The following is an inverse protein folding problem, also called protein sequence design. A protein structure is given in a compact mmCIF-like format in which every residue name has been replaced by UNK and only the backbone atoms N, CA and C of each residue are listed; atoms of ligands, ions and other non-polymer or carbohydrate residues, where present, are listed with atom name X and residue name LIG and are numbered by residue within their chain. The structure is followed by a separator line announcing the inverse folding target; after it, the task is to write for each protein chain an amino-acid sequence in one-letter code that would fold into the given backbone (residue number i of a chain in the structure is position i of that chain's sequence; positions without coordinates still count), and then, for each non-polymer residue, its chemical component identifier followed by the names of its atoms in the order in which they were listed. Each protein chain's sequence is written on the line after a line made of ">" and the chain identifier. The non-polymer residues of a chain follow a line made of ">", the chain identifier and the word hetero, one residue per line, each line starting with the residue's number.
data_IF_759396422853
#
_entry.id   IF_759396422853
#
_cell.length_a   1.000
_cell.length_b   1.000
_cell.length_c   1.000
_cell.angle_alpha   90.00
_cell.angle_beta   90.00
_cell.angle_gamma   90.00
#
_symmetry.space_group_name_H-M   'P 1'
#
loop_
_entity.id
_entity.type
_entity.pdbx_description
1 polymer ?
#
# COMPACT_ATOMS: atom_id res chain seq x y z
N UNK A 1 4.87 13.76 -9.42
CA UNK A 1 4.66 14.94 -9.75
C UNK A 1 3.44 15.46 -9.72
N UNK A 2 2.76 15.96 -8.56
CA UNK A 2 1.79 16.53 -8.58
C UNK A 2 1.34 17.36 -9.58
N UNK A 3 2.70 18.41 -8.97
CA UNK A 3 2.20 19.86 -9.70
C UNK A 3 2.13 19.61 -11.41
N UNK A 4 2.85 18.61 -12.46
CA UNK A 4 2.87 18.68 -13.64
C UNK A 4 1.09 18.55 -13.95
N UNK A 5 0.58 18.34 -13.02
CA UNK A 5 -1.01 18.10 -13.49
C UNK A 5 -1.57 19.02 -13.65
N UNK A 6 -0.70 20.24 -13.50
CA UNK A 6 -1.76 22.19 -13.27
C UNK A 6 -2.94 22.13 -12.71
N UNK A 7 -3.77 20.98 -11.96
CA UNK A 7 -4.71 21.04 -11.34
C UNK A 7 -4.91 20.88 -10.01
N UNK A 8 -4.80 22.04 -9.31
CA UNK A 8 -4.90 22.38 -7.95
C UNK A 8 -5.58 21.56 -7.26
N UNK A 9 -6.83 20.76 -7.86
CA UNK A 9 -7.18 19.87 -7.02
C UNK A 9 -6.81 18.78 -6.91
N UNK A 10 -6.71 18.11 -8.17
CA UNK A 10 -5.83 17.15 -8.08
C UNK A 10 -4.64 16.70 -7.35
N UNK A 11 -3.89 18.33 -7.42
CA UNK A 11 -2.55 18.12 -6.31
C UNK A 11 -3.08 18.05 -4.53
N UNK A 12 -3.93 18.66 -4.25
CA UNK A 12 -4.30 19.06 -3.27
C UNK A 12 -4.91 17.38 -2.55
N UNK A 13 -5.73 16.51 -3.58
CA UNK A 13 -6.45 15.33 -2.84
C UNK A 13 -5.45 14.18 -3.05
N UNK A 14 -4.49 14.43 -4.46
CA UNK A 14 -3.21 13.37 -4.00
C UNK A 14 -2.57 13.17 -3.00
N UNK A 15 -2.60 14.36 -2.56
CA UNK A 15 -1.23 15.18 -1.36
C UNK A 15 -2.08 14.50 -0.53
N UNK A 16 -3.43 14.85 0.09
CA UNK A 16 -4.17 14.02 0.95
C UNK A 16 -3.86 12.66 1.27
N UNK A 17 -4.45 11.96 0.09
CA UNK A 17 -4.21 10.99 -0.10
C UNK A 17 -2.98 10.14 0.72
N UNK A 18 -1.78 10.40 -0.22
CA UNK A 18 -0.28 9.76 0.32
C UNK A 18 -0.05 10.25 1.63
N UNK A 19 -0.38 10.95 2.22
CA UNK A 19 -0.39 11.34 3.72
C UNK A 19 -0.73 10.22 4.17
N UNK A 20 -2.41 9.87 4.34
CA UNK A 20 -2.95 9.27 4.59
C UNK A 20 -2.55 7.43 4.48
N UNK A 21 -2.01 7.06 3.23
CA UNK A 21 -1.44 5.43 3.01
C UNK A 21 0.12 5.42 3.08
N UNK A 22 0.76 6.87 3.83
CA UNK A 22 1.82 6.62 4.43
C UNK A 22 2.67 5.80 5.23
N UNK A 23 1.66 5.12 6.70
CA UNK A 23 2.15 4.11 7.43
C UNK A 23 2.08 2.50 6.32
N UNK A 24 1.08 2.44 5.52
CA UNK A 24 0.91 1.24 4.53
C UNK A 24 2.30 1.03 3.44
N UNK A 25 2.52 2.06 2.68
CA UNK A 25 3.52 2.05 1.90
C UNK A 25 4.82 1.90 2.76
N UNK A 26 5.18 2.18 3.95
CA UNK A 26 6.17 1.81 4.51
C UNK A 26 6.30 0.26 4.96
N UNK A 27 5.40 -0.52 5.17
CA UNK A 27 5.06 -2.51 5.53
C UNK A 27 4.80 -2.54 3.98
N UNK A 28 4.70 -2.11 3.08
CA UNK A 28 4.61 -2.86 1.84
C UNK A 28 6.62 -3.14 1.04
N UNK A 29 7.55 -1.98 1.43
CA UNK A 29 8.39 -1.97 0.89
C UNK A 29 9.66 -3.46 2.04
N UNK A 30 8.73 -3.48 3.18
CA UNK A 30 9.56 -4.74 3.89
C UNK A 30 9.65 -6.07 3.12
N UNK A 31 8.74 -6.42 2.16
CA UNK A 31 9.02 -7.64 0.90
C UNK A 31 10.18 -7.62 0.50
N UNK A 32 10.69 -8.76 0.70
CA UNK A 32 12.08 -9.34 0.05
C UNK A 32 12.49 -8.77 -1.45
N UNK A 33 13.29 -7.76 -2.07
CA UNK A 33 13.46 -7.18 -3.55
C UNK A 33 12.15 -6.46 -3.57
N UNK A 34 11.73 -6.03 -3.05
CA UNK A 34 10.32 -4.60 -3.75
C UNK A 34 10.96 -3.61 -3.53
N UNK A 35 11.91 -2.93 -2.90
CA UNK A 35 12.91 -1.55 -3.56
C UNK A 35 13.31 -1.58 -5.11
N UNK A 36 13.63 -2.86 -4.99
CA UNK A 36 14.26 -2.93 -6.95
C UNK A 36 13.18 -3.12 -7.51
N UNK A 37 12.04 -3.43 -7.65
CA UNK A 37 11.08 -3.70 -8.24
C UNK A 37 10.22 -2.69 -8.47
N UNK A 38 10.19 -1.50 -7.25
CA UNK A 38 9.42 -0.18 -7.31
C UNK A 38 10.54 0.91 -8.10
N UNK A 39 11.20 0.49 -8.10
CA UNK A 39 12.44 1.24 -8.99
C UNK A 39 11.91 1.51 -10.05
N UNK A 40 12.14 0.02 -10.84
CA UNK A 40 11.93 -0.20 -12.25
C UNK A 40 10.81 0.27 -12.66
N UNK A 41 9.84 0.01 -11.84
CA UNK A 41 8.12 0.36 -12.06
C UNK A 41 8.25 2.04 -12.24
N UNK A 42 8.91 2.33 -11.10
CA UNK A 42 8.81 4.20 -11.54
C UNK A 42 9.72 4.65 -12.66
N UNK A 43 10.44 4.19 -13.57
CA UNK A 43 11.54 4.38 -14.47
C UNK A 43 11.02 4.11 -15.67
N UNK A 44 9.94 3.02 -15.49
CA UNK A 44 9.03 2.75 -17.06
C UNK A 44 8.75 4.00 -16.86
N UNK A 45 7.55 4.68 -15.94
CA UNK A 45 6.83 5.87 -15.95
C UNK A 45 7.59 6.89 -16.38
N UNK A 46 8.69 7.13 -15.84
CA UNK A 46 9.49 8.37 -16.10
C UNK A 46 9.91 8.11 -17.51
N UNK A 47 10.53 7.41 -18.50
CA UNK A 47 10.92 6.87 -19.38
C UNK A 47 9.73 7.51 -20.63
N UNK A 48 8.46 6.91 -20.00
CA UNK A 48 6.97 6.89 -20.68
C UNK A 48 7.00 7.93 -20.91
N UNK A 49 7.53 9.20 -20.07
CA UNK A 49 6.73 10.55 -19.86
C UNK A 49 7.83 11.30 -20.49
N UNK A 50 9.22 11.40 -20.42
CA UNK A 50 10.26 12.11 -21.03
C UNK A 50 9.60 11.42 -22.43
N UNK A 51 9.39 10.61 -23.07
CA UNK A 51 8.88 10.05 -24.21
C UNK A 51 7.90 10.46 -25.25
N UNK A 52 7.39 11.84 -24.35
CA UNK A 52 6.25 11.85 -24.82
C UNK A 52 4.92 10.98 -25.30
N UNK A 53 4.90 9.84 -24.85
CA UNK A 53 4.02 8.25 -24.93
C UNK A 53 2.89 8.42 -24.17
N UNK A 54 1.58 9.02 -24.15
CA UNK A 54 0.67 8.98 -23.10
C UNK A 54 -0.11 8.16 -22.94
N UNK A 55 -0.07 6.85 -24.04
CA UNK A 55 -0.19 5.48 -23.66
C UNK A 55 0.69 4.95 -23.06
N UNK A 56 1.67 4.53 -23.51
CA UNK A 56 2.30 3.93 -22.17
C UNK A 56 2.63 4.77 -21.05
N UNK A 57 2.63 6.05 -20.65
CA UNK A 57 2.52 6.63 -19.55
C UNK A 57 1.02 5.76 -18.70
N UNK A 58 -0.06 6.12 -19.33
CA UNK A 58 -1.00 5.55 -18.98
C UNK A 58 -1.21 4.33 -18.04
N UNK A 59 -0.87 3.27 -19.30
CA UNK A 59 -0.16 1.78 -19.03
C UNK A 59 -0.03 1.25 -17.43
N UNK A 60 1.60 2.09 -18.00
CA UNK A 60 2.87 1.98 -16.53
C UNK A 60 2.06 2.85 -15.52
N UNK A 61 1.37 3.62 -15.37
CA UNK A 61 0.84 4.31 -14.31
C UNK A 61 -0.35 3.06 -13.72
N UNK A 62 -1.45 2.74 -14.63
CA UNK A 62 -2.26 1.68 -14.28
C UNK A 62 -1.79 0.58 -13.77
N UNK A 63 -0.73 0.12 -13.95
CA UNK A 63 0.24 -0.97 -13.92
C UNK A 63 0.80 -0.91 -12.21
N UNK A 64 1.42 0.33 -12.33
CA UNK A 64 1.50 1.03 -11.07
C UNK A 64 0.94 0.54 -9.92
N UNK A 65 -0.13 1.59 -9.99
CA UNK A 65 -1.10 1.17 -9.10
C UNK A 65 -1.58 -0.36 -8.63
N UNK A 66 -2.00 -1.12 -9.62
CA UNK A 66 -2.87 -2.36 -9.75
C UNK A 66 -1.79 -3.01 -8.85
N UNK A 67 -0.90 -2.99 -9.13
CA UNK A 67 0.41 -3.72 -8.38
C UNK A 67 0.51 -3.64 -7.09
N UNK A 68 0.51 -2.09 -6.66
CA UNK A 68 0.47 -2.07 -5.37
C UNK A 68 -0.65 -2.28 -4.75
N UNK A 69 -1.88 -2.59 -5.51
CA UNK A 69 -3.48 -2.97 -4.40
C UNK A 69 -3.08 -4.56 -4.50
N UNK A 70 -2.94 -5.15 -5.44
CA UNK A 70 -2.93 -6.77 -5.49
C UNK A 70 -2.00 -7.13 -4.11
N UNK A 71 -0.36 -6.62 -4.19
CA UNK A 71 0.59 -7.13 -2.62
C UNK A 71 -0.11 -6.22 -1.69
N UNK A 72 -1.14 -4.92 -1.90
CA UNK A 72 -1.83 -4.56 -0.51
C UNK A 72 -2.66 -5.87 0.27
N UNK A 73 -3.06 -6.20 -0.52
CA UNK A 73 -4.19 -7.54 -0.19
C UNK A 73 -3.35 -9.03 -0.06
N UNK A 74 -2.44 -8.89 -0.24
CA UNK A 74 -1.31 -10.43 0.00
C UNK A 74 -0.89 -9.81 1.31
N UNK A 75 -0.29 -8.49 1.64
CA UNK A 75 -0.02 -8.20 2.79
C UNK A 75 -0.88 -8.51 3.76
N UNK A 76 -1.98 -8.06 3.71
CA UNK A 76 -3.48 -7.38 4.52
C UNK A 76 -3.75 -9.29 5.13
N UNK A 77 -3.66 -10.12 3.65
CA UNK A 77 -4.21 -11.42 4.01
C UNK A 77 -3.17 -12.64 5.17
N UNK A 78 -1.54 -11.83 4.74
CA UNK A 78 -0.82 -12.45 5.89
C UNK A 78 -1.10 -12.32 7.01
N UNK A 79 -1.55 -10.87 7.24
CA UNK A 79 -1.57 -10.09 8.47
C UNK A 79 -2.28 -10.74 9.42
N UNK A 80 -3.77 -10.83 8.47
CA UNK A 80 -4.92 -11.63 9.24
C UNK A 80 -4.64 -13.01 9.69
N UNK A 81 -3.79 -13.92 9.06
CA UNK A 81 -3.17 -14.71 9.42
C UNK A 81 -2.31 -15.16 10.53
N UNK A 82 -1.32 -14.09 10.67
CA UNK A 82 -0.82 -13.54 11.97
C UNK A 82 -1.38 -13.10 13.33
N UNK A 83 -3.20 -13.48 13.28
CA UNK A 83 -3.58 -13.13 14.15
C UNK A 83 -4.53 -14.58 14.72
N UNK A 84 -3.37 -15.82 15.27
CA UNK A 84 -4.00 -17.32 15.98
C UNK A 84 -4.37 -16.48 17.46
N UNK A 85 -5.78 -16.58 17.36
CA UNK A 85 -6.66 -16.70 18.91
C UNK A 85 -5.95 -15.88 19.86
N UNK A 86 -5.49 -14.70 20.12
CA UNK A 86 -5.51 -14.00 20.92
C UNK A 86 -6.72 -14.03 22.09
N UNK A 87 -7.88 -14.70 22.27
CA UNK A 87 -8.94 -14.44 22.81
C UNK A 87 -9.70 -15.62 23.51
N UNK A 88 -9.02 -16.78 23.85
CA UNK A 88 -9.54 -18.37 24.49
C UNK A 88 -8.09 -17.90 25.33
N UNK A 89 -8.40 -17.07 26.40
CA UNK A 89 -8.52 -17.05 28.12
C UNK A 89 -8.60 -16.07 29.48
N UNK A 90 -9.85 -15.91 28.85
CA UNK A 90 -10.62 -14.91 29.90
C UNK A 90 -12.25 -14.95 30.46
N UNK A 91 -12.50 -16.17 30.64
CA UNK A 91 -13.30 -16.75 31.49
C UNK A 91 -13.36 -17.78 32.17
N UNK A 92 -12.24 -17.39 33.43
CA UNK A 92 -12.50 -18.75 34.90
C UNK A 92 -11.81 -18.34 35.83
N UNK A 93 -12.06 -17.07 36.64
CA UNK A 93 -11.66 -16.93 37.84
C UNK A 93 -12.44 -16.24 38.36
N UNK A 94 -13.46 -16.70 38.73
CA UNK A 94 -14.29 -16.23 40.38
C UNK A 94 -15.91 -17.24 39.87
N UNK A 95 -15.81 -17.96 41.18
CA UNK A 95 -16.83 -18.91 42.26
C UNK A 95 -16.04 -19.71 42.42
N UNK A 96 -15.25 -19.43 43.67
CA UNK A 96 -15.99 -20.70 44.67
C UNK A 96 -15.45 -20.12 46.07
N UNK A 97 -15.98 -19.43 46.99
CA UNK A 97 -15.91 -19.00 47.70
C UNK A 97 -17.50 -19.08 48.87
N UNK A 98 -17.96 -19.90 49.04
CA UNK A 98 -18.89 -20.57 50.09
C UNK A 98 -18.83 -21.89 50.52
N UNK A 99 -18.20 -22.33 51.55
CA UNK A 99 -18.20 -23.09 52.62
C UNK A 99 -17.62 -22.86 53.86
#
# INVERSE_FOLDING_TARGET
>A
MYAGSQNLFLIEQTSQLQRRLRPYRRLQLRVRNRMSASFIEHLSVVEAIIAGDADATEKALRSHVVVQGERFADLLASLNALEPQASVAYHSFSAEGQM
#
